data_IF_987697917183
#
_entry.id   IF_987697917183
#
_cell.length_a   1.000
_cell.length_b   1.000
_cell.length_c   1.000
_cell.angle_alpha   90.00
_cell.angle_beta   90.00
_cell.angle_gamma   90.00
#
_symmetry.space_group_name_H-M   'P 1'
#
loop_
_entity.id
_entity.type
_entity.pdbx_description
1 polymer ?
#
# COMPACT_ATOMS: atom_id res chain seq x y z
N UNK A 1 -12.06 23.20 7.71
CA UNK A 1 -12.38 22.35 7.15
C UNK A 1 -12.29 21.29 8.17
N UNK A 2 -13.43 20.37 8.22
CA UNK A 2 -13.81 19.78 9.12
C UNK A 2 -12.70 17.88 8.93
N UNK A 3 -12.21 17.04 9.84
CA UNK A 3 -12.00 16.24 9.20
C UNK A 3 -12.19 15.01 10.20
N UNK A 4 -12.71 14.04 9.43
CA UNK A 4 -12.92 12.39 10.01
C UNK A 4 -11.97 11.49 10.31
N UNK A 5 -11.77 10.71 11.17
CA UNK A 5 -10.75 9.44 11.34
C UNK A 5 -11.79 8.43 11.61
N UNK A 6 -12.10 7.80 10.49
CA UNK A 6 -12.84 5.96 11.11
C UNK A 6 -11.68 5.38 11.22
N UNK A 7 -12.12 4.47 12.63
CA UNK A 7 -11.55 3.40 13.13
C UNK A 7 -11.70 2.21 13.26
N UNK A 8 -12.38 1.62 12.10
CA UNK A 8 -13.72 0.18 11.83
C UNK A 8 -13.26 0.01 10.56
N UNK A 9 -13.13 -1.10 10.07
CA UNK A 9 -13.32 -1.66 8.70
C UNK A 9 -14.61 -1.48 7.53
N UNK A 10 -15.79 -0.99 8.59
CA UNK A 10 -17.08 -0.81 7.83
C UNK A 10 -16.85 0.50 7.93
N UNK A 11 -16.28 1.29 8.91
CA UNK A 11 -16.59 3.48 8.73
C UNK A 11 -15.61 3.44 7.81
N UNK A 12 -14.51 2.67 7.40
CA UNK A 12 -13.42 3.50 6.58
C UNK A 12 -13.84 2.85 5.21
N UNK A 13 -14.25 1.88 5.13
CA UNK A 13 -15.18 1.36 3.96
C UNK A 13 -16.12 2.11 3.35
N UNK A 14 -17.57 2.47 4.48
CA UNK A 14 -18.32 3.52 3.79
C UNK A 14 -17.42 5.20 3.85
N UNK A 15 -16.43 5.31 4.44
CA UNK A 15 -15.63 6.83 4.33
C UNK A 15 -15.30 6.94 2.57
N UNK A 16 -14.61 5.53 2.38
CA UNK A 16 -14.12 5.22 0.88
C UNK A 16 -15.48 5.39 -0.09
N UNK A 17 -17.22 5.19 -0.07
CA UNK A 17 -17.62 5.43 -0.98
C UNK A 17 -18.20 6.54 -1.26
N UNK A 18 -18.11 7.57 -0.13
CA UNK A 18 -18.40 8.72 -0.01
C UNK A 18 -17.62 9.82 -1.14
N UNK A 19 -17.97 10.46 -2.39
CA UNK A 19 -17.36 10.73 -3.50
C UNK A 19 -16.90 12.27 -3.27
N UNK A 20 -17.53 12.61 -2.20
CA UNK A 20 -17.44 14.50 -1.99
C UNK A 20 -16.53 13.95 -0.83
N UNK A 21 -16.13 13.32 -0.06
CA UNK A 21 -14.86 13.49 0.88
C UNK A 21 -13.56 13.44 -0.13
N UNK A 22 -12.54 14.23 0.41
CA UNK A 22 -11.53 14.37 0.07
C UNK A 22 -10.57 13.53 0.81
N UNK A 23 -9.29 12.47 0.41
CA UNK A 23 -8.35 12.01 1.69
C UNK A 23 -7.92 12.97 1.91
N UNK A 24 -7.89 13.07 2.98
CA UNK A 24 -6.70 13.81 3.95
C UNK A 24 -5.33 13.43 3.43
N UNK A 25 -4.37 14.27 3.86
CA UNK A 25 -2.91 14.46 3.35
C UNK A 25 -2.30 14.03 2.01
N UNK A 26 -2.77 14.01 0.74
CA UNK A 26 -2.97 14.15 -0.19
C UNK A 26 -2.19 15.63 -0.60
N UNK A 27 -3.30 16.61 -0.05
CA UNK A 27 -3.03 18.03 -0.31
C UNK A 27 -1.92 18.29 0.33
N UNK A 28 -1.07 17.49 1.52
CA UNK A 28 -0.02 17.83 2.10
C UNK A 28 1.96 18.53 1.36
N UNK A 29 0.99 17.21 0.45
CA UNK A 29 2.35 17.65 -0.60
C UNK A 29 2.68 18.81 -1.83
N UNK A 30 1.35 19.17 -0.97
CA UNK A 30 1.13 21.43 -1.72
C UNK A 30 1.26 21.19 -3.16
N UNK A 31 2.11 21.56 -4.08
CA UNK A 31 1.85 21.99 -5.80
C UNK A 31 2.11 20.53 -6.18
N UNK A 32 3.04 19.84 -5.45
CA UNK A 32 3.32 18.59 -6.47
C UNK A 32 2.30 17.60 -6.59
N UNK A 33 1.19 17.91 -6.09
CA UNK A 33 0.13 16.72 -5.60
C UNK A 33 -1.16 17.53 -5.89
N UNK A 34 -1.11 18.78 -5.96
CA UNK A 34 -2.20 19.55 -6.63
C UNK A 34 -2.83 19.03 -7.82
N UNK A 35 -1.79 18.43 -8.53
CA UNK A 35 -2.74 17.75 -10.26
C UNK A 35 -2.39 16.50 -9.89
N UNK A 36 -2.47 15.59 -9.18
CA UNK A 36 -2.19 14.03 -8.67
C UNK A 36 -3.55 13.88 -8.68
N UNK A 37 -3.98 13.06 -9.81
CA UNK A 37 -4.89 12.23 -9.78
C UNK A 37 -5.68 11.29 -8.28
N UNK A 38 -5.05 11.69 -6.99
CA UNK A 38 -5.32 11.37 -5.74
C UNK A 38 -5.40 12.54 -4.87
N UNK A 39 -6.08 13.83 -5.12
CA UNK A 39 -6.44 14.99 -5.13
C UNK A 39 -7.57 15.66 -5.57
N UNK A 40 -7.71 15.60 -6.58
CA UNK A 40 -9.28 16.36 -7.08
C UNK A 40 -10.27 15.15 -6.81
N UNK A 41 -11.35 15.81 -6.20
CA UNK A 41 -12.23 15.09 -5.76
C UNK A 41 -13.83 15.47 -7.20
N UNK A 42 -15.01 14.75 -6.60
CA UNK A 42 -16.38 14.96 -7.47
C UNK A 42 -16.46 14.70 -8.87
N UNK A 43 -16.37 15.58 -9.48
CA UNK A 43 -16.57 15.66 -11.06
C UNK A 43 -14.84 15.59 -11.82
N UNK A 44 -14.22 16.29 -11.47
CA UNK A 44 -12.29 16.24 -11.88
C UNK A 44 -12.27 15.28 -11.80
N UNK A 45 -12.23 14.71 -10.63
CA UNK A 45 -11.87 13.17 -10.26
C UNK A 45 -12.66 12.08 -11.03
N UNK A 46 -13.84 12.48 -11.28
CA UNK A 46 -14.38 11.13 -12.11
C UNK A 46 -13.85 11.35 -13.67
N UNK A 47 -13.41 12.56 -14.46
CA UNK A 47 -13.10 12.25 -15.40
C UNK A 47 -11.75 12.20 -15.60
N UNK A 48 -10.68 12.78 -14.84
CA UNK A 48 -9.15 11.89 -14.69
C UNK A 48 -8.88 10.29 -14.65
N UNK A 49 -9.80 10.14 -13.63
CA UNK A 49 -10.24 8.57 -13.65
C UNK A 49 -10.64 7.27 -14.95
N UNK A 50 -11.38 8.29 -15.58
CA UNK A 50 -11.74 7.31 -16.68
C UNK A 50 -10.49 7.74 -17.58
N UNK A 51 -9.35 8.30 -17.55
CA UNK A 51 -8.31 8.13 -18.74
C UNK A 51 -7.42 7.47 -18.25
N UNK A 52 -7.39 7.31 -16.86
CA UNK A 52 -5.99 6.17 -16.10
C UNK A 52 -7.13 4.62 -15.91
N UNK A 53 -8.31 5.38 -15.93
CA UNK A 53 -8.44 3.24 -15.65
C UNK A 53 -8.24 2.67 -17.53
N UNK A 54 -8.06 3.79 -18.32
CA UNK A 54 -7.33 2.87 -19.80
C UNK A 54 -6.26 2.16 -19.77
N UNK A 55 -5.50 2.92 -18.94
CA UNK A 55 -3.91 2.71 -18.62
C UNK A 55 -3.85 1.69 -17.55
N UNK A 56 -4.79 1.37 -16.61
CA UNK A 56 -4.81 0.23 -15.91
C UNK A 56 -6.00 -1.16 -16.32
N UNK A 57 -6.35 -1.00 -17.67
CA UNK A 57 -7.31 -2.13 -17.83
C UNK A 57 -6.50 -3.25 -17.92
N UNK A 58 -6.98 -4.26 -17.88
CA UNK A 58 -6.44 -5.66 -17.72
C UNK A 58 -5.74 -5.72 -18.67
N UNK A 59 -5.61 -5.87 -20.24
CA UNK A 59 -4.85 -5.63 -21.64
C UNK A 59 -3.48 -4.83 -21.30
N UNK A 60 -3.41 -3.65 -20.76
CA UNK A 60 -2.31 -3.13 -20.77
C UNK A 60 -1.32 -3.68 -19.41
N UNK A 61 -2.14 -3.63 -18.23
CA UNK A 61 -1.33 -4.39 -17.13
C UNK A 61 -1.20 -6.22 -17.95
N UNK A 62 -1.93 -6.48 -18.41
CA UNK A 62 -0.56 -7.76 -19.11
C UNK A 62 -0.29 -7.77 -19.83
N UNK A 63 -0.17 -6.99 -21.10
CA UNK A 63 1.10 -6.33 -21.84
C UNK A 63 2.55 -6.02 -21.30
N UNK A 64 1.93 -5.19 -19.80
CA UNK A 64 3.21 -4.32 -19.15
C UNK A 64 4.16 -5.97 -18.16
N UNK A 65 3.14 -6.48 -17.58
CA UNK A 65 3.80 -7.92 -17.25
C UNK A 65 4.57 -8.62 -18.21
N UNK A 66 4.08 -9.05 -19.10
CA UNK A 66 4.60 -9.74 -20.03
C UNK A 66 5.90 -9.37 -20.71
N UNK A 67 5.82 -7.86 -21.33
CA UNK A 67 6.61 -7.42 -22.37
C UNK A 67 7.76 -6.80 -21.91
N UNK A 68 7.16 -5.90 -20.39
CA UNK A 68 8.02 -4.82 -20.29
C UNK A 68 8.80 -5.43 -18.73
N UNK A 69 7.91 -5.58 -17.83
CA UNK A 69 8.40 -6.26 -16.69
C UNK A 69 8.93 -7.75 -16.02
N UNK A 70 9.12 -8.39 -17.25
CA UNK A 70 9.69 -10.03 -17.28
C UNK A 70 11.35 -9.95 -16.81
N UNK A 71 11.63 -9.14 -17.96
CA UNK A 71 13.11 -9.37 -17.80
C UNK A 71 13.71 -8.43 -17.17
N UNK A 72 13.01 -7.47 -16.34
CA UNK A 72 13.64 -6.53 -15.23
C UNK A 72 13.09 -7.38 -14.09
N UNK A 73 12.66 -7.79 -13.65
CA UNK A 73 11.79 -9.42 -12.05
C UNK A 73 12.92 -9.92 -12.44
N UNK A 74 13.17 -10.75 -13.86
CA UNK A 74 14.13 -11.51 -13.52
C UNK A 74 15.56 -11.30 -13.68
N UNK A 75 16.12 -10.56 -13.66
CA UNK A 75 17.41 -10.20 -13.35
C UNK A 75 17.77 -9.38 -12.50
N UNK A 76 16.81 -8.39 -11.89
CA UNK A 76 16.70 -8.35 -10.51
C UNK A 76 16.93 -9.01 -9.16
N UNK A 77 16.20 -10.59 -9.94
CA UNK A 77 16.54 -11.32 -8.82
C UNK A 77 16.95 -12.63 -8.61
N UNK A 78 18.02 -12.45 -10.13
CA UNK A 78 19.02 -13.52 -10.32
C UNK A 78 19.94 -13.83 -9.21
N UNK A 79 20.43 -12.10 -9.30
CA UNK A 79 21.76 -12.24 -8.05
C UNK A 79 21.32 -12.86 -6.76
N UNK A 80 20.22 -12.83 -6.60
CA UNK A 80 19.94 -13.04 -5.33
C UNK A 80 19.46 -14.24 -4.81
N UNK A 81 18.91 -15.37 -6.63
CA UNK A 81 18.85 -16.68 -6.52
C UNK A 81 20.03 -17.15 -6.59
N UNK A 82 21.17 -16.94 -7.14
CA UNK A 82 22.95 -17.10 -6.93
C UNK A 82 23.54 -17.26 -5.71
N UNK A 83 22.85 -16.00 -5.04
CA UNK A 83 23.50 -15.97 -3.77
C UNK A 83 22.56 -16.54 -2.31
N UNK A 84 21.46 -17.86 -2.74
CA UNK A 84 20.28 -18.23 -2.07
C UNK A 84 19.98 -17.35 -0.74
N UNK A 85 20.00 -15.95 -1.08
CA UNK A 85 19.35 -15.55 0.00
C UNK A 85 19.34 -14.18 -0.89
N UNK A 86 17.84 -13.79 0.01
CA UNK A 86 17.29 -12.58 -0.93
C UNK A 86 17.47 -10.72 -0.09
N UNK A 87 18.67 -10.77 1.40
CA UNK A 87 19.13 -9.54 1.87
C UNK A 87 20.97 -10.25 1.77
N UNK A 88 21.67 -9.58 0.93
CA UNK A 88 23.21 -9.88 0.90
C UNK A 88 23.54 -9.82 2.46
N UNK A 89 23.17 -9.04 3.13
CA UNK A 89 23.71 -8.55 4.65
C UNK A 89 22.98 -9.25 5.52
N UNK A 90 22.02 -9.67 5.99
CA UNK A 90 21.19 -9.93 6.71
C UNK A 90 20.75 -11.77 6.79
N UNK A 91 21.82 -12.42 7.11
CA UNK A 91 21.09 -13.64 7.26
C UNK A 91 19.70 -13.92 7.20
N UNK A 92 19.44 -15.12 7.07
CA UNK A 92 17.85 -15.44 7.19
C UNK A 92 17.29 -16.41 8.40
N UNK A 93 16.42 -15.27 9.22
CA UNK A 93 16.03 -16.26 10.65
C UNK A 93 14.74 -16.84 10.42
N UNK A 94 14.51 -17.89 11.22
CA UNK A 94 12.92 -18.40 11.52
C UNK A 94 12.33 -17.66 12.49
N UNK A 95 11.77 -16.74 11.74
CA UNK A 95 10.67 -16.27 12.96
C UNK A 95 9.98 -16.98 13.92
N UNK A 96 10.24 -16.44 14.78
CA UNK A 96 9.55 -17.28 16.69
C UNK A 96 7.82 -17.90 16.30
N UNK A 97 6.84 -16.81 15.10
CA UNK A 97 5.78 -17.53 14.79
C UNK A 97 5.49 -18.07 13.48
N UNK A 98 6.36 -18.73 13.08
CA UNK A 98 6.34 -19.25 11.58
C UNK A 98 6.11 -20.76 11.94
N UNK A 99 5.10 -21.23 11.64
CA UNK A 99 5.30 -22.47 11.43
C UNK A 99 5.27 -23.51 10.16
N UNK A 100 6.18 -22.72 9.59
CA UNK A 100 6.48 -23.00 8.06
C UNK A 100 7.89 -23.34 7.93
N UNK A 101 8.81 -24.39 7.56
CA UNK A 101 10.38 -24.15 7.47
C UNK A 101 11.06 -23.71 6.60
N UNK A 102 10.52 -22.38 5.98
CA UNK A 102 11.29 -21.70 4.77
C UNK A 102 10.89 -20.17 6.01
N UNK A 103 11.79 -19.47 5.76
CA UNK A 103 12.70 -18.20 6.15
C UNK A 103 11.13 -17.07 6.18
N UNK A 104 10.82 -17.31 6.96
CA UNK A 104 9.34 -15.80 6.95
C UNK A 104 10.33 -14.55 8.13
N UNK A 105 11.12 -14.13 7.54
CA UNK A 105 11.63 -12.56 8.00
C UNK A 105 11.46 -11.94 7.25
N UNK A 106 10.60 -11.40 6.59
CA UNK A 106 10.17 -9.86 5.86
C UNK A 106 10.10 -8.91 7.01
N UNK A 107 11.16 -8.04 7.32
CA UNK A 107 10.57 -6.87 8.20
C UNK A 107 9.17 -6.21 7.73
N UNK A 108 8.66 -6.89 8.12
CA UNK A 108 7.20 -5.55 7.95
C UNK A 108 7.17 -4.95 9.40
N UNK A 109 7.93 -3.81 9.22
CA UNK A 109 7.71 -2.64 10.06
C UNK A 109 5.94 -2.59 10.62
N UNK A 110 5.80 -3.06 11.11
CA UNK A 110 3.91 -2.84 11.84
C UNK A 110 4.89 -2.04 12.87
N UNK A 111 4.75 -1.07 13.15
CA UNK A 111 4.97 0.19 14.29
C UNK A 111 3.78 -0.77 15.02
N UNK A 112 3.89 -0.67 16.74
CA UNK A 112 3.10 -0.54 17.75
C UNK A 112 2.08 -0.51 17.48
N UNK A 113 0.99 -0.83 17.77
CA UNK A 113 -0.02 0.27 18.82
C UNK A 113 0.28 0.29 20.06
N UNK A 114 0.80 1.20 20.27
CA UNK A 114 1.03 1.76 21.51
C UNK A 114 0.11 2.17 22.28
N UNK A 115 -0.81 1.42 23.17
CA UNK A 115 -2.43 1.67 23.15
C UNK A 115 -3.43 1.13 24.34
N UNK A 116 -3.01 -0.28 23.73
CA UNK A 116 -3.90 -0.89 25.09
C UNK A 116 -3.09 -1.55 26.40
N UNK A 117 -3.69 -0.26 27.49
CA UNK A 117 -3.50 -0.88 28.78
C UNK A 117 -4.50 -1.27 29.35
N UNK A 118 -5.04 -2.25 29.46
CA UNK A 118 -6.39 -3.02 30.64
C UNK A 118 -6.08 -2.34 31.54
N UNK A 119 -7.39 -1.29 31.71
CA UNK A 119 -8.00 -0.38 33.10
C UNK A 119 -6.97 -0.97 34.58
N UNK A 120 -7.48 -0.04 35.50
CA UNK A 120 -8.58 -0.35 36.38
C UNK A 120 -9.78 0.59 36.54
N UNK A 121 -10.53 0.25 37.23
CA UNK A 121 -12.35 0.31 37.74
C UNK A 121 -12.01 1.60 38.18
N UNK A 122 -13.18 2.58 37.64
CA UNK A 122 -14.31 3.67 38.21
C UNK A 122 -14.18 3.82 39.86
N UNK A 123 -14.47 4.60 40.33
CA UNK A 123 -14.25 6.26 40.33
C UNK A 123 -13.28 7.18 40.19
#
# INVERSE_FOLDING_TARGET
METITPDGYADVGEACRRHDLQRALYDAGGAVMADSPLVPHGAGHRLRHRMENRLCRRGTLRYGEKTILRDPVRDTLAPFLAAGRADPDTPAERGPASARDHFASYPVVSSRRAGLRAGPSTP
#
